data_IF_336609486954
#
_entry.id   IF_336609486954
#
_cell.length_a   1.000
_cell.length_b   1.000
_cell.length_c   1.000
_cell.angle_alpha   90.00
_cell.angle_beta   90.00
_cell.angle_gamma   90.00
#
_symmetry.space_group_name_H-M   'P 1'
#
loop_
_entity.id
_entity.type
_entity.pdbx_description
1 polymer ?
#
# COMPACT_ATOMS: atom_id res chain seq x y z
N UNK A 1 17.38 -21.91 5.28
CA UNK A 1 16.49 -22.47 5.02
C UNK A 1 14.77 -22.25 5.61
N UNK A 2 14.93 -21.24 6.83
CA UNK A 2 14.39 -21.01 7.84
C UNK A 2 13.59 -19.61 7.10
N UNK A 3 14.58 -18.55 6.76
CA UNK A 3 14.50 -17.30 6.41
C UNK A 3 13.37 -16.92 5.18
N UNK A 4 13.46 -17.87 4.00
CA UNK A 4 12.55 -18.02 3.02
C UNK A 4 11.34 -18.20 3.39
N UNK A 5 10.71 -19.05 4.57
CA UNK A 5 9.74 -19.43 4.76
C UNK A 5 9.12 -18.44 5.58
N UNK A 6 9.52 -18.08 6.04
CA UNK A 6 9.32 -16.31 7.04
C UNK A 6 8.60 -15.69 6.04
N UNK A 7 9.49 -15.37 5.33
CA UNK A 7 9.26 -14.69 3.86
C UNK A 7 7.90 -14.76 3.24
N UNK A 8 7.96 -15.91 3.32
CA UNK A 8 6.82 -16.40 2.22
C UNK A 8 5.74 -16.61 3.29
N UNK A 9 5.52 -16.78 4.14
CA UNK A 9 4.33 -16.47 4.95
C UNK A 9 4.33 -15.18 5.66
N UNK A 10 5.15 -14.10 5.74
CA UNK A 10 4.53 -12.57 5.66
C UNK A 10 4.02 -12.33 4.27
N UNK A 11 4.84 -12.66 2.85
CA UNK A 11 3.69 -12.01 1.57
C UNK A 11 2.25 -12.29 2.53
N UNK A 12 1.88 -13.99 2.41
CA UNK A 12 0.37 -14.53 2.32
C UNK A 12 -0.38 -13.92 3.28
N UNK A 13 -0.06 -13.36 4.79
CA UNK A 13 -0.44 -12.66 5.61
C UNK A 13 -1.03 -11.31 4.96
N UNK A 14 0.28 -10.69 4.30
CA UNK A 14 0.06 -9.30 4.39
C UNK A 14 -0.95 -8.86 2.62
N UNK A 15 -0.76 -9.99 2.02
CA UNK A 15 -1.64 -10.10 0.86
C UNK A 15 -3.25 -10.05 1.23
N UNK A 16 -3.30 -11.05 2.47
CA UNK A 16 -4.88 -10.60 2.89
C UNK A 16 -5.00 -9.41 3.05
N UNK A 17 -4.32 -8.35 3.37
CA UNK A 17 -4.66 -6.58 3.84
C UNK A 17 -4.26 -6.15 2.43
N UNK A 18 -4.14 -6.43 1.32
CA UNK A 18 -4.19 -5.99 -0.02
C UNK A 18 -4.69 -4.61 -0.50
N UNK A 19 -6.39 -4.67 0.32
CA UNK A 19 -7.13 -3.95 0.04
C UNK A 19 -7.55 -2.59 1.51
N UNK A 20 -6.49 -3.10 2.00
CA UNK A 20 -6.35 -1.82 3.27
C UNK A 20 -4.75 -0.84 3.21
N UNK A 21 -5.21 -0.31 2.31
CA UNK A 21 -3.71 0.47 2.30
C UNK A 21 -3.43 1.15 3.96
N UNK A 22 -3.72 1.84 4.92
CA UNK A 22 -3.58 2.31 5.60
C UNK A 22 -3.11 0.89 6.79
N UNK A 23 -3.71 -0.29 7.28
CA UNK A 23 -2.71 -1.07 7.66
C UNK A 23 -1.89 -1.75 7.16
N UNK A 24 -1.52 -1.66 5.92
CA UNK A 24 -0.12 -2.41 5.22
C UNK A 24 0.83 -1.06 5.64
N UNK A 25 0.30 0.19 5.66
CA UNK A 25 1.24 1.47 5.59
C UNK A 25 2.04 1.20 7.21
N UNK A 26 0.77 0.31 7.95
CA UNK A 26 1.28 1.02 9.44
C UNK A 26 2.39 -0.42 9.46
N UNK A 27 1.94 -1.36 9.29
CA UNK A 27 2.81 -3.09 8.98
C UNK A 27 4.27 -2.31 8.77
N UNK A 28 4.16 -1.74 7.06
CA UNK A 28 5.28 -1.45 6.74
C UNK A 28 6.60 -0.46 7.68
N UNK A 29 5.90 -0.04 8.99
CA UNK A 29 6.95 0.96 9.77
C UNK A 29 7.29 -0.66 10.86
N UNK A 30 7.20 -1.92 10.98
CA UNK A 30 7.32 -2.57 12.55
C UNK A 30 8.56 -2.99 12.20
N UNK A 31 9.50 -3.51 11.04
CA UNK A 31 10.40 -3.51 10.36
C UNK A 31 11.08 -3.57 9.27
N UNK A 32 12.20 -4.28 9.30
CA UNK A 32 13.04 -4.01 7.76
C UNK A 32 12.19 -5.38 7.15
N UNK A 33 11.90 -6.44 7.59
CA UNK A 33 10.90 -7.63 6.33
C UNK A 33 9.83 -7.29 6.32
N UNK A 34 9.43 -6.63 7.24
CA UNK A 34 7.35 -6.59 7.13
C UNK A 34 8.09 -5.31 6.17
N UNK A 35 8.68 -4.42 5.94
CA UNK A 35 8.45 -3.16 4.94
C UNK A 35 8.82 -3.49 3.81
N UNK A 36 9.49 -4.51 3.54
CA UNK A 36 9.93 -5.01 2.62
C UNK A 36 8.88 -5.99 1.57
N UNK A 37 8.06 -6.51 2.65
CA UNK A 37 7.21 -7.26 2.12
C UNK A 37 5.72 -6.10 1.89
N UNK A 38 5.52 -5.50 2.82
CA UNK A 38 4.61 -4.71 2.69
C UNK A 38 4.34 -3.50 1.68
N UNK A 39 5.74 -2.89 1.44
CA UNK A 39 6.34 -2.24 0.31
C UNK A 39 6.00 -2.47 -1.49
N UNK A 40 6.38 -3.95 -1.33
CA UNK A 40 6.13 -4.83 -2.79
C UNK A 40 4.17 -4.29 -2.49
N UNK A 41 3.51 -4.89 -1.58
CA UNK A 41 1.93 -5.16 -2.03
C UNK A 41 1.59 -3.28 -1.98
N UNK A 42 1.93 -2.23 -1.27
CA UNK A 42 1.34 -1.18 -1.28
C UNK A 42 2.10 -0.30 -2.69
N UNK A 43 3.57 -0.75 -3.46
CA UNK A 43 3.35 -0.11 -4.71
C UNK A 43 3.27 -0.83 -5.76
N UNK A 44 2.66 -2.14 -5.44
CA UNK A 44 1.81 -3.05 -6.82
C UNK A 44 1.41 -2.69 -7.89
N UNK A 45 -0.04 -1.57 -6.88
CA UNK A 45 -1.08 -0.78 -7.92
C UNK A 45 -0.65 0.91 -7.63
N UNK A 46 -1.03 1.59 -8.33
CA UNK A 46 -0.63 3.24 -8.27
C UNK A 46 -2.43 3.20 -8.45
N UNK A 47 -2.47 4.06 -7.10
CA UNK A 47 -4.02 4.81 -7.31
C UNK A 47 -3.62 5.95 -7.84
N UNK A 48 -4.16 6.91 -8.53
CA UNK A 48 -4.10 8.15 -8.94
C UNK A 48 -5.64 9.03 -7.83
N UNK A 49 -4.38 9.81 -6.73
CA UNK A 49 -4.92 10.74 -6.06
C UNK A 49 -4.84 12.56 -5.85
N UNK A 50 -5.87 13.30 -6.56
CA UNK A 50 -7.38 12.80 -7.14
C UNK A 50 -8.03 12.01 -7.80
N UNK A 51 -8.60 10.81 -7.92
CA UNK A 51 -8.90 10.25 -9.83
C UNK A 51 -9.15 11.58 -10.60
N UNK A 52 -8.20 10.54 -12.10
CA UNK A 52 -8.73 11.23 -12.75
C UNK A 52 -9.34 11.65 -13.50
N UNK A 53 -9.66 13.18 -13.34
CA UNK A 53 -10.72 13.62 -14.03
C UNK A 53 -10.79 14.66 -15.19
N UNK A 54 -11.23 14.30 -16.40
CA UNK A 54 -11.13 14.11 -17.94
C UNK A 54 -11.79 15.83 -17.84
N UNK A 55 -12.10 16.48 -17.20
CA UNK A 55 -12.54 17.57 -17.17
C UNK A 55 -12.38 18.81 -15.85
N UNK A 56 -11.07 19.65 -16.05
CA UNK A 56 -10.67 20.20 -15.22
C UNK A 56 -11.83 21.48 -14.36
N UNK A 57 -12.08 21.09 -13.16
CA UNK A 57 -13.09 22.07 -12.27
C UNK A 57 -12.43 22.97 -11.97
N UNK A 58 -12.49 24.26 -12.46
CA UNK A 58 -11.53 25.24 -12.29
C UNK A 58 -12.70 25.48 -10.82
N UNK A 59 -13.59 25.28 -10.24
CA UNK A 59 -13.97 25.44 -8.77
C UNK A 59 -13.06 24.56 -8.11
N UNK A 60 -12.63 23.66 -8.11
CA UNK A 60 -11.74 22.86 -7.83
C UNK A 60 -10.98 23.74 -6.55
N UNK A 61 -11.55 24.10 -5.34
CA UNK A 61 -10.41 24.68 -4.26
C UNK A 61 -8.95 23.93 -4.05
N UNK A 62 -8.78 22.51 -4.19
CA UNK A 62 -7.84 21.37 -3.47
C UNK A 62 -7.82 21.22 -2.07
N UNK A 63 -8.92 21.21 -1.67
CA UNK A 63 -9.23 20.78 -0.18
C UNK A 63 -9.63 19.52 -0.57
N UNK A 64 -9.29 18.59 0.05
CA UNK A 64 -9.41 17.53 0.19
C UNK A 64 -10.84 17.10 1.03
N UNK A 65 -12.30 16.53 0.82
CA UNK A 65 -12.97 15.75 2.02
C UNK A 65 -13.05 14.42 2.29
#
# INVERSE_FOLDING_TARGET
>A
MSATLSYDLLVRILDHLHDHYPTLYSCSLVNWEFNRVASKILYSRAVLSPPFQRVLDLRDTGIPV
#
